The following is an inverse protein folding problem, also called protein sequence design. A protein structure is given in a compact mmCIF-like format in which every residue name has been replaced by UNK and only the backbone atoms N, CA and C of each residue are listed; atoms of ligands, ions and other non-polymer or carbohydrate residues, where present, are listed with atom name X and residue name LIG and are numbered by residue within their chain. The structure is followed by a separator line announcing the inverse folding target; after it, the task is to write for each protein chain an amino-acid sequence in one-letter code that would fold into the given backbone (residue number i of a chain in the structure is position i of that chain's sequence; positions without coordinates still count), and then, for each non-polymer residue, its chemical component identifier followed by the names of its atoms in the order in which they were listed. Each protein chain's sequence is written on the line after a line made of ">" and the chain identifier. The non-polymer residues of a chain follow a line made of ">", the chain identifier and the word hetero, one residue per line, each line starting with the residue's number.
data_IF_397458723728
#
_entry.id   IF_397458723728
#
_cell.length_a   1.000
_cell.length_b   1.000
_cell.length_c   1.000
_cell.angle_alpha   90.00
_cell.angle_beta   90.00
_cell.angle_gamma   90.00
#
_symmetry.space_group_name_H-M   'P 1'
#
loop_
_entity.id
_entity.type
_entity.pdbx_description
1 polymer ?
#
# COMPACT_ATOMS: atom_id res chain seq x y z
N UNK A 1 9.20 -20.91 -8.66
CA UNK A 1 9.95 -20.25 -10.07
C UNK A 1 9.67 -20.89 -11.41
N UNK A 2 9.46 -21.93 -11.16
CA UNK A 2 8.93 -23.12 -12.33
C UNK A 2 9.72 -23.17 -13.58
N UNK A 3 11.42 -23.21 -13.03
CA UNK A 3 11.85 -23.67 -13.77
C UNK A 3 12.37 -25.05 -13.92
N UNK A 4 13.03 -24.96 -15.30
CA UNK A 4 13.56 -26.61 -15.19
C UNK A 4 14.55 -27.10 -14.93
N UNK A 5 14.92 -28.54 -14.77
CA UNK A 5 16.39 -29.06 -13.93
C UNK A 5 17.35 -28.34 -15.21
N UNK A 6 17.06 -28.34 -16.36
CA UNK A 6 18.26 -27.78 -17.51
C UNK A 6 18.25 -26.91 -17.09
N UNK A 7 17.69 -25.93 -17.28
CA UNK A 7 17.82 -23.57 -16.87
C UNK A 7 18.59 -24.15 -15.68
N UNK A 8 18.80 -24.71 -14.48
CA UNK A 8 18.99 -24.82 -13.20
C UNK A 8 20.67 -25.21 -13.37
N UNK A 9 20.86 -26.35 -13.73
CA UNK A 9 22.21 -26.49 -14.27
C UNK A 9 23.09 -26.41 -15.07
N UNK A 10 22.27 -25.13 -15.87
CA UNK A 10 23.01 -24.04 -17.06
C UNK A 10 23.02 -22.49 -16.02
N UNK A 11 22.83 -22.55 -15.20
CA UNK A 11 22.74 -21.53 -14.26
C UNK A 11 23.71 -21.51 -13.76
N UNK A 12 24.31 -20.20 -13.73
CA UNK A 12 25.55 -20.00 -12.93
C UNK A 12 24.66 -19.72 -11.09
N UNK A 13 25.85 -19.80 -10.13
CA UNK A 13 24.92 -19.19 -8.77
C UNK A 13 24.24 -17.79 -8.49
N UNK A 14 24.86 -16.85 -9.19
CA UNK A 14 24.58 -15.69 -9.37
C UNK A 14 23.39 -15.41 -9.96
N UNK A 15 23.47 -16.11 -11.65
CA UNK A 15 22.34 -15.92 -12.35
C UNK A 15 21.24 -16.80 -11.44
N UNK A 16 21.34 -17.93 -10.82
CA UNK A 16 20.06 -18.73 -10.38
C UNK A 16 19.50 -17.65 -8.93
N UNK A 17 20.67 -16.83 -8.40
CA UNK A 17 20.05 -15.98 -7.38
C UNK A 17 18.93 -14.71 -7.61
N UNK A 18 19.65 -14.41 -8.80
CA UNK A 18 18.79 -13.20 -9.71
C UNK A 18 17.23 -13.91 -9.50
N UNK A 19 17.50 -14.73 -10.64
CA UNK A 19 16.39 -15.32 -11.21
C UNK A 19 15.11 -16.18 -9.78
N UNK A 20 15.95 -16.34 -8.89
CA UNK A 20 15.14 -16.61 -7.48
C UNK A 20 14.28 -15.21 -6.77
N UNK A 21 15.50 -14.15 -6.55
CA UNK A 21 14.89 -12.89 -6.15
C UNK A 21 13.69 -12.44 -7.32
N UNK A 22 13.89 -12.35 -8.35
CA UNK A 22 13.08 -11.68 -8.95
C UNK A 22 11.38 -12.28 -8.73
N UNK A 23 12.03 -13.69 -9.14
CA UNK A 23 10.30 -14.76 -9.00
C UNK A 23 9.90 -14.44 -7.28
N UNK A 24 10.80 -14.49 -6.51
CA UNK A 24 10.33 -14.26 -5.08
C UNK A 24 9.73 -12.74 -4.75
N UNK A 25 10.43 -12.13 -4.95
CA UNK A 25 9.78 -10.83 -4.86
C UNK A 25 8.08 -10.66 -5.89
N UNK A 26 8.06 -10.91 -7.25
CA UNK A 26 7.14 -11.00 -7.93
C UNK A 26 6.32 -11.64 -7.07
N UNK A 27 6.03 -12.93 -6.60
CA UNK A 27 5.64 -13.88 -5.98
C UNK A 27 4.89 -13.08 -4.08
N UNK A 28 5.84 -12.14 -3.76
CA UNK A 28 5.36 -11.59 -2.25
C UNK A 28 4.05 -10.67 -3.02
N UNK A 29 4.64 -9.90 -3.72
CA UNK A 29 3.82 -8.76 -4.92
C UNK A 29 2.42 -9.44 -5.17
N UNK A 30 2.75 -10.19 -5.26
CA UNK A 30 0.85 -11.46 -5.83
C UNK A 30 0.30 -11.79 -4.46
N UNK A 31 1.02 -12.00 -3.85
CA UNK A 31 0.05 -12.74 -2.46
C UNK A 31 -0.13 -10.84 -1.83
N UNK A 32 0.21 -10.31 -1.78
CA UNK A 32 -0.18 -8.70 -1.21
C UNK A 32 -1.55 -8.40 -1.61
N UNK A 33 -1.23 -8.68 -3.16
CA UNK A 33 -2.46 -7.88 -3.94
C UNK A 33 -3.13 -8.67 -3.57
N UNK A 34 -3.54 -10.39 -2.95
CA UNK A 34 -4.80 -10.34 -3.10
C UNK A 34 -5.41 -10.64 -1.65
N UNK A 35 -4.41 -10.28 -0.57
CA UNK A 35 -5.06 -9.60 0.73
C UNK A 35 -5.37 -8.46 0.72
N UNK A 36 -4.80 -7.58 -0.48
CA UNK A 36 -5.29 -6.13 -0.41
C UNK A 36 -6.64 -6.25 -1.28
N UNK A 37 -6.63 -6.96 -2.32
CA UNK A 37 -8.33 -7.18 -2.72
C UNK A 37 -9.11 -7.40 -2.03
N UNK A 38 -8.84 -8.69 -1.46
CA UNK A 38 -10.13 -9.29 0.28
C UNK A 38 -9.99 -8.10 0.74
N UNK A 39 -9.07 -7.66 1.57
CA UNK A 39 -9.36 -6.10 2.53
C UNK A 39 -10.35 -5.45 1.78
N UNK A 40 -10.40 -5.24 0.46
CA UNK A 40 -11.13 -3.97 0.18
C UNK A 40 -13.00 -4.57 -0.06
N UNK A 41 -12.93 -6.17 -0.71
CA UNK A 41 -13.34 -6.35 -0.46
C UNK A 41 -14.78 -6.71 0.63
N UNK A 42 -13.70 -6.89 1.94
CA UNK A 42 -14.41 -7.07 2.98
C UNK A 42 -15.00 -5.48 3.64
N UNK A 43 -13.79 -4.89 3.47
CA UNK A 43 -14.67 -3.25 3.62
C UNK A 43 -15.52 -2.65 2.89
N UNK A 44 -15.93 -2.80 1.52
CA UNK A 44 -17.05 -2.70 1.27
C UNK A 44 -17.96 -3.67 1.54
N UNK A 45 -18.37 -4.77 2.33
CA UNK A 45 -19.07 -4.97 3.21
C UNK A 45 -19.50 -4.94 4.15
N UNK A 46 -18.22 -4.38 5.03
CA UNK A 46 -18.51 -3.96 6.48
C UNK A 46 -19.46 -2.33 6.11
N UNK A 47 -18.97 -1.63 5.76
CA UNK A 47 -19.00 -0.03 5.26
C UNK A 47 -20.58 0.19 5.56
N UNK A 48 -21.44 -0.35 5.17
CA UNK A 48 -22.99 0.16 5.35
C UNK A 48 -23.50 -0.37 6.89
N UNK A 49 -22.86 -1.13 7.59
CA UNK A 49 -23.09 -1.50 8.67
C UNK A 49 -22.04 -0.73 9.73
N UNK A 50 -21.41 0.23 9.03
CA UNK A 50 -20.60 0.72 10.11
C UNK A 50 -21.14 2.47 10.55
N UNK A 51 -21.00 3.06 12.13
CA UNK A 51 -21.32 4.21 12.15
C UNK A 51 -20.45 5.32 11.35
N UNK A 52 -19.38 4.77 11.63
CA UNK A 52 -18.10 5.65 10.56
C UNK A 52 -17.61 5.08 9.47
N UNK A 53 -17.37 6.22 8.78
CA UNK A 53 -16.02 5.73 7.29
C UNK A 53 -15.09 4.28 8.30
N UNK A 54 -15.12 3.54 7.24
CA UNK A 54 -13.45 2.51 7.84
C UNK A 54 -12.87 2.72 6.90
N UNK A 55 -11.44 3.02 7.25
CA UNK A 55 -10.47 2.40 7.08
C UNK A 55 -9.82 1.16 6.73
N UNK A 56 -8.75 1.11 5.85
CA UNK A 56 -8.48 -0.48 5.45
C UNK A 56 -8.11 -1.05 6.73
N UNK A 57 -7.20 -0.12 7.03
CA UNK A 57 -6.70 -0.45 8.38
C UNK A 57 -7.59 -1.09 9.29
N UNK A 58 -8.47 -0.87 9.75
CA UNK A 58 -9.38 -0.66 10.41
C UNK A 58 -9.98 -1.83 10.37
N UNK A 59 -9.51 -2.77 9.14
CA UNK A 59 -10.48 -4.12 8.91
C UNK A 59 -9.30 -4.90 8.70
N UNK A 60 -8.17 -4.82 8.55
CA UNK A 60 -6.89 -5.84 8.41
C UNK A 60 -5.73 -4.92 8.44
N UNK A 61 -4.41 -5.11 9.03
CA UNK A 61 -3.32 -4.54 9.56
C UNK A 61 -2.33 -5.34 8.92
N UNK A 62 -1.52 -5.26 7.95
CA UNK A 62 -0.75 -6.13 6.97
C UNK A 62 0.54 -5.88 7.43
N UNK A 63 1.71 -6.32 7.74
CA UNK A 63 3.17 -6.30 8.28
C UNK A 63 3.62 -5.32 7.57
N UNK A 64 3.18 -5.53 5.76
CA UNK A 64 4.34 -5.08 4.81
C UNK A 64 3.91 -3.29 4.91
N UNK A 65 2.80 -2.78 5.22
CA UNK A 65 2.68 -1.51 5.60
C UNK A 65 3.00 -0.46 6.71
N UNK A 66 4.05 -1.33 7.40
CA UNK A 66 5.34 -0.71 8.94
C UNK A 66 6.32 0.31 7.90
N UNK A 67 6.52 0.11 7.10
CA UNK A 67 7.41 0.93 6.16
C UNK A 67 6.61 2.27 5.86
N UNK A 68 5.64 2.62 5.56
CA UNK A 68 4.61 3.63 5.10
C UNK A 68 4.81 4.37 6.63
N UNK A 69 4.40 3.66 7.68
CA UNK A 69 3.37 4.88 8.81
C UNK A 69 4.94 5.83 8.94
N UNK A 70 6.32 6.13 8.59
CA UNK A 70 7.02 7.59 8.67
C UNK A 70 6.51 8.54 7.16
N UNK A 71 5.17 8.88 7.43
CA UNK A 71 4.86 10.59 7.60
C UNK A 71 4.15 10.72 8.43
N UNK A 72 4.53 11.22 10.06
CA UNK A 72 4.02 12.07 10.58
C UNK A 72 3.26 12.65 9.93
N UNK A 73 2.10 12.88 9.79
CA UNK A 73 0.90 13.94 9.19
C UNK A 73 1.35 14.99 10.17
N UNK A 74 1.72 16.46 9.33
CA UNK A 74 1.81 17.42 10.47
C UNK A 74 0.63 17.57 11.48
N UNK A 75 0.45 17.45 12.48
CA UNK A 75 -0.86 17.75 13.24
C UNK A 75 -1.45 19.47 12.97
N UNK A 76 -1.45 19.83 11.90
CA UNK A 76 -1.64 21.13 11.45
C UNK A 76 -3.18 21.44 12.12
N UNK A 77 -3.69 22.32 13.24
CA UNK A 77 -4.01 22.53 14.09
C UNK A 77 -5.84 23.15 13.10
N UNK A 78 -6.77 22.86 12.84
CA UNK A 78 -7.83 23.33 12.14
C UNK A 78 -7.88 25.00 11.95
N UNK A 79 -7.42 25.40 12.98
CA UNK A 79 -7.11 27.08 12.52
C UNK A 79 -5.94 27.39 11.48
N UNK A 80 -5.30 26.56 11.63
CA UNK A 80 -3.81 26.47 10.66
C UNK A 80 -4.36 25.84 9.36
N UNK A 81 -5.16 25.12 9.68
CA UNK A 81 -6.11 24.55 8.09
C UNK A 81 -6.66 25.22 7.05
N UNK A 82 -7.57 26.13 8.11
CA UNK A 82 -8.80 27.13 7.84
C UNK A 82 -7.60 28.37 7.02
N UNK A 83 -6.39 28.87 7.79
CA UNK A 83 -5.33 29.76 7.17
C UNK A 83 -5.30 29.42 5.67
N UNK A 84 -4.64 28.33 5.46
CA UNK A 84 -3.81 27.94 4.49
C UNK A 84 -4.98 27.94 2.88
N UNK A 85 -6.21 27.06 3.61
CA UNK A 85 -7.36 27.34 3.09
C UNK A 85 -8.15 28.53 2.14
N UNK A 86 -7.84 29.73 3.75
CA UNK A 86 -8.31 30.79 2.89
C UNK A 86 -6.86 31.14 1.96
N UNK A 87 -5.79 31.63 1.84
CA UNK A 87 -4.49 31.84 1.69
C UNK A 87 -4.53 31.38 -0.23
N UNK A 88 -4.63 30.33 0.04
CA UNK A 88 -4.78 29.50 -1.13
C UNK A 88 -6.33 29.98 -2.38
N UNK A 89 -7.30 30.60 -1.73
CA UNK A 89 -8.56 30.52 -2.43
C UNK A 89 -8.32 31.96 -2.77
N UNK A 90 -7.47 32.88 -1.87
CA UNK A 90 -7.06 34.34 -2.46
C UNK A 90 -6.20 34.71 -3.63
N UNK A 91 -4.84 33.61 -3.27
CA UNK A 91 -4.29 33.19 -4.97
C UNK A 91 -4.87 33.19 -5.81
N UNK A 92 -6.34 32.36 -5.72
CA UNK A 92 -6.85 31.41 -6.70
C UNK A 92 -7.75 32.45 -7.07
N UNK A 93 -7.87 33.57 -6.69
CA UNK A 93 -8.88 34.63 -7.40
C UNK A 93 -10.13 34.48 -6.66
N UNK A 94 -10.64 33.43 -6.24
CA UNK A 94 -12.21 32.95 -6.06
C UNK A 94 -12.29 33.86 -4.49
N UNK A 95 -13.41 34.41 -4.82
CA UNK A 95 -14.13 35.47 -3.07
C UNK A 95 -15.00 34.04 -2.07
#
# INVERSE_FOLDING_TARGET
>A
MGMSLDDFCRCTPSEFQAAWQSWHEWHENEQHGEWERLRMACLCMLQPYSKHTLSAEDVMQFPWEEDTKRKEREDVSEEELKRRYREAKRAAGLK
#
